data_IF_112690742123
#
_entry.id   IF_112690742123
#
_cell.length_a   1.000
_cell.length_b   1.000
_cell.length_c   1.000
_cell.angle_alpha   90.00
_cell.angle_beta   90.00
_cell.angle_gamma   90.00
#
_symmetry.space_group_name_H-M   'P 1'
#
loop_
_entity.id
_entity.type
_entity.pdbx_description
1 polymer ?
#
# COMPACT_ATOMS: atom_id res chain seq x y z
N UNK A 1 8.75 -55.97 6.84
CA UNK A 1 7.80 -54.74 7.45
C UNK A 1 8.74 -53.63 7.43
N UNK A 2 8.56 -52.06 6.48
CA UNK A 2 9.75 -51.01 6.78
C UNK A 2 8.11 -50.29 7.26
N UNK A 3 8.42 -49.38 8.36
CA UNK A 3 7.59 -48.72 9.31
C UNK A 3 8.38 -46.82 8.97
N UNK A 4 7.66 -46.55 8.09
CA UNK A 4 7.70 -45.09 7.19
C UNK A 4 7.10 -44.16 8.55
N UNK A 5 8.48 -43.72 9.30
CA UNK A 5 8.11 -42.95 10.60
C UNK A 5 7.44 -41.10 9.27
N UNK A 6 6.51 -41.27 9.36
CA UNK A 6 6.13 -39.83 9.07
C UNK A 6 6.05 -38.82 10.15
N UNK A 7 7.36 -38.46 10.39
CA UNK A 7 7.78 -37.18 11.10
C UNK A 7 6.71 -36.18 10.57
N UNK A 8 5.60 -36.15 10.68
CA UNK A 8 4.51 -34.58 10.13
C UNK A 8 5.69 -33.50 11.26
N UNK A 9 6.48 -32.22 10.27
CA UNK A 9 6.99 -31.12 10.57
C UNK A 9 5.39 -30.59 10.81
N UNK A 10 5.28 -30.18 12.03
CA UNK A 10 4.54 -29.04 12.26
C UNK A 10 5.11 -27.49 11.98
N UNK A 11 4.95 -26.93 11.23
CA UNK A 11 5.51 -25.95 10.57
C UNK A 11 4.69 -24.93 11.51
N UNK A 12 5.58 -24.53 12.11
CA UNK A 12 5.28 -23.39 13.45
C UNK A 12 5.10 -22.35 12.13
N UNK A 13 3.90 -21.85 11.84
CA UNK A 13 4.06 -20.16 11.34
C UNK A 13 4.47 -19.60 12.12
N UNK A 14 6.20 -18.88 12.04
CA UNK A 14 6.17 -17.78 12.78
C UNK A 14 5.55 -16.44 12.21
N UNK A 15 4.59 -16.58 12.84
CA UNK A 15 3.80 -14.94 12.46
C UNK A 15 5.19 -13.94 12.95
N UNK A 16 5.55 -12.86 12.19
CA UNK A 16 6.32 -11.84 12.42
C UNK A 16 5.73 -11.00 13.56
N UNK A 17 6.30 -10.90 14.56
CA UNK A 17 6.40 -9.92 15.59
C UNK A 17 5.53 -8.87 15.31
N UNK A 18 4.78 -8.18 15.91
CA UNK A 18 3.74 -6.78 14.94
C UNK A 18 5.15 -5.71 15.42
N UNK A 19 5.56 -4.84 14.14
CA UNK A 19 6.11 -3.89 14.18
C UNK A 19 6.51 -2.89 16.23
N UNK A 20 7.54 -2.66 16.78
CA UNK A 20 7.58 -1.38 17.09
C UNK A 20 7.48 -0.20 16.85
N UNK A 21 6.71 0.70 16.94
CA UNK A 21 6.49 1.63 16.73
C UNK A 21 7.03 3.31 17.60
N UNK A 22 7.80 3.99 17.15
CA UNK A 22 7.80 5.26 17.96
C UNK A 22 7.18 6.40 17.25
N UNK A 23 6.17 7.40 18.17
CA UNK A 23 5.95 8.71 17.85
C UNK A 23 6.48 9.82 18.33
N UNK A 24 7.19 10.94 17.33
CA UNK A 24 7.48 12.05 18.13
C UNK A 24 7.04 13.11 17.61
N UNK A 25 6.66 14.31 18.33
CA UNK A 25 6.09 15.32 18.48
C UNK A 25 6.47 16.35 18.95
N UNK A 26 6.39 17.81 18.79
CA UNK A 26 6.38 18.98 19.21
C UNK A 26 5.25 19.72 20.31
N UNK A 27 5.68 20.76 20.65
CA UNK A 27 4.63 21.63 21.47
C UNK A 27 4.28 22.63 20.45
N UNK A 28 3.01 22.45 19.69
CA UNK A 28 2.68 23.31 18.86
C UNK A 28 0.92 23.40 18.86
N UNK A 29 0.31 24.27 18.48
CA UNK A 29 0.30 25.40 18.48
C UNK A 29 0.96 26.19 20.06
N UNK A 30 2.07 27.18 20.05
CA UNK A 30 2.04 28.06 21.87
C UNK A 30 2.34 27.37 22.40
N UNK A 31 3.16 26.06 22.82
CA UNK A 31 3.28 25.51 23.76
C UNK A 31 2.31 24.28 23.87
N UNK A 32 1.20 24.07 23.00
CA UNK A 32 0.49 23.13 23.24
C UNK A 32 0.55 21.72 22.56
N UNK A 33 0.68 20.72 22.95
CA UNK A 33 0.92 19.00 22.24
C UNK A 33 0.01 18.55 21.41
N UNK A 34 -0.75 19.61 20.76
CA UNK A 34 -1.87 19.54 19.61
C UNK A 34 -1.96 18.32 19.20
N UNK A 35 -0.87 17.73 18.06
CA UNK A 35 -0.55 16.32 17.76
C UNK A 35 0.26 14.95 18.07
N UNK A 36 0.24 15.44 19.60
CA UNK A 36 1.06 13.89 20.27
C UNK A 36 0.35 13.06 20.60
N UNK A 37 -1.30 12.81 19.97
CA UNK A 37 -1.87 11.72 19.59
C UNK A 37 -2.59 11.06 18.56
N UNK A 38 -1.78 11.78 17.45
CA UNK A 38 -1.85 12.32 16.29
C UNK A 38 -1.84 9.94 15.41
N UNK A 39 -1.47 10.01 15.87
CA UNK A 39 -0.87 8.07 15.57
C UNK A 39 -1.53 7.39 16.49
N UNK A 40 -1.81 7.67 18.16
CA UNK A 40 -2.67 7.00 18.87
C UNK A 40 -3.50 6.06 18.34
N UNK A 41 -4.25 6.63 17.66
CA UNK A 41 -5.74 6.02 17.42
C UNK A 41 -5.50 4.84 16.40
N UNK A 42 -4.62 5.35 15.28
CA UNK A 42 -4.31 3.97 14.49
C UNK A 42 -2.96 2.86 15.27
N UNK A 43 -1.53 3.09 15.73
CA UNK A 43 -1.48 1.49 16.62
C UNK A 43 -2.22 1.18 17.01
N UNK A 44 -3.27 1.89 17.73
CA UNK A 44 -3.83 0.56 18.90
C UNK A 44 -4.75 -0.05 18.15
N UNK A 45 -5.35 0.59 16.72
CA UNK A 45 -6.74 -0.11 16.02
C UNK A 45 -5.66 -1.08 15.48
N UNK A 46 -4.30 -0.91 15.18
CA UNK A 46 -3.24 -2.30 14.71
C UNK A 46 -2.36 -3.30 15.36
N UNK A 47 -2.59 -2.89 17.16
CA UNK A 47 -2.34 -3.40 18.25
C UNK A 47 -0.88 -3.73 18.12
N UNK A 48 -0.53 -2.76 17.39
CA UNK A 48 1.09 -2.95 17.21
C UNK A 48 1.68 -2.02 18.92
N UNK A 49 2.61 -2.22 19.50
CA UNK A 49 3.68 -1.49 20.88
C UNK A 49 4.04 -0.33 20.03
N UNK A 50 3.61 1.04 20.73
CA UNK A 50 3.81 2.05 20.50
C UNK A 50 4.47 2.98 22.05
N UNK A 51 5.23 3.80 21.73
CA UNK A 51 5.91 4.51 22.45
C UNK A 51 5.73 6.20 21.68
N UNK A 52 5.36 6.84 22.59
CA UNK A 52 5.25 8.82 22.47
C UNK A 52 6.32 9.47 22.80
N UNK A 53 7.53 10.38 22.21
CA UNK A 53 8.50 11.27 22.96
C UNK A 53 7.99 12.73 21.79
N UNK A 54 8.11 13.70 22.93
CA UNK A 54 8.56 15.24 22.85
C UNK A 54 10.11 15.11 21.84
N UNK A 55 9.84 15.75 20.60
CA UNK A 55 11.18 15.95 19.63
C UNK A 55 12.33 16.27 20.48
N UNK A 56 12.15 17.52 21.70
CA UNK A 56 13.13 17.88 22.87
C UNK A 56 13.85 16.35 23.52
N UNK A 57 13.42 15.49 23.49
CA UNK A 57 13.85 14.34 24.44
C UNK A 57 14.70 13.19 23.73
N UNK A 58 15.07 13.84 22.95
CA UNK A 58 16.75 13.29 22.33
C UNK A 58 17.37 12.51 22.81
N UNK A 59 17.72 12.37 24.24
CA UNK A 59 18.34 11.26 24.48
C UNK A 59 17.53 10.14 25.28
N UNK A 60 16.30 10.30 25.38
CA UNK A 60 15.77 9.03 26.01
C UNK A 60 15.10 8.81 23.92
N UNK A 61 14.78 9.07 23.06
CA UNK A 61 14.70 8.59 21.72
C UNK A 61 15.89 7.75 21.33
N UNK A 62 16.41 8.66 21.16
CA UNK A 62 17.92 7.77 20.47
C UNK A 62 18.27 6.27 21.50
N UNK A 63 18.15 6.38 22.78
CA UNK A 63 18.23 5.10 23.16
C UNK A 63 17.26 3.86 23.31
N UNK A 64 16.02 4.55 22.44
CA UNK A 64 14.67 3.80 22.70
C UNK A 64 15.01 3.12 20.60
N UNK A 65 15.60 3.67 19.97
CA UNK A 65 15.88 3.90 18.54
C UNK A 65 16.51 2.52 18.35
N UNK A 66 17.24 1.71 18.80
CA UNK A 66 17.36 0.04 18.63
C UNK A 66 16.56 -0.44 18.85
N UNK A 67 15.48 -0.47 19.51
CA UNK A 67 14.73 -1.78 19.78
C UNK A 67 13.43 -1.15 18.93
N UNK A 68 13.37 -0.21 17.95
CA UNK A 68 12.56 0.51 17.35
C UNK A 68 12.45 -0.10 15.71
N UNK A 69 11.06 -0.44 15.14
CA UNK A 69 10.69 -0.92 13.72
C UNK A 69 10.69 0.47 13.07
N UNK A 70 9.64 1.14 13.60
CA UNK A 70 9.42 2.23 12.28
C UNK A 70 9.35 3.73 13.29
N UNK A 71 10.05 4.84 13.26
CA UNK A 71 10.22 5.85 13.66
C UNK A 71 9.04 7.36 12.82
N UNK A 72 7.64 7.14 13.55
CA UNK A 72 6.91 8.44 13.08
C UNK A 72 6.74 9.70 13.45
N UNK A 73 7.16 10.73 12.76
CA UNK A 73 7.12 12.01 13.08
C UNK A 73 5.30 12.58 13.19
N UNK A 74 4.78 13.20 14.31
CA UNK A 74 3.54 13.89 14.31
C UNK A 74 3.72 14.65 12.80
N UNK A 75 2.59 15.45 12.81
CA UNK A 75 2.63 16.68 12.22
C UNK A 75 3.27 18.04 12.87
N UNK A 76 4.11 18.68 12.22
CA UNK A 76 5.00 19.92 12.99
C UNK A 76 5.69 19.10 14.17
N UNK A 77 6.08 17.68 13.81
CA UNK A 77 6.64 17.18 15.08
C UNK A 77 8.18 18.09 15.36
N UNK A 78 8.74 19.34 14.86
CA UNK A 78 10.37 19.57 14.92
C UNK A 78 9.93 21.22 14.61
N UNK A 79 8.78 22.06 14.89
CA UNK A 79 8.41 23.13 13.94
C UNK A 79 8.50 24.41 15.64
N UNK A 80 8.07 23.95 16.66
CA UNK A 80 8.46 24.27 17.70
C UNK A 80 9.22 23.60 18.67
N UNK A 81 10.15 24.41 19.74
CA UNK A 81 11.64 24.05 20.06
C UNK A 81 12.57 22.99 19.26
N UNK A 82 12.73 23.57 18.06
CA UNK A 82 13.49 22.87 16.94
C UNK A 82 15.09 22.15 17.85
N UNK A 83 15.09 20.91 17.55
CA UNK A 83 16.16 20.41 17.94
C UNK A 83 16.63 20.13 16.42
N UNK A 84 18.12 19.84 16.53
CA UNK A 84 19.07 19.82 15.62
C UNK A 84 19.27 18.45 15.41
N UNK A 85 18.75 17.62 14.87
CA UNK A 85 19.05 15.92 14.88
C UNK A 85 20.20 15.47 14.03
N UNK A 86 20.74 16.54 13.27
CA UNK A 86 22.06 16.17 12.36
C UNK A 86 23.34 15.82 13.52
N UNK A 87 23.38 16.69 14.39
CA UNK A 87 24.20 16.20 15.79
C UNK A 87 24.03 14.95 15.75
N UNK A 88 22.80 13.85 15.78
CA UNK A 88 22.99 13.05 16.41
C UNK A 88 23.51 11.53 15.05
N UNK A 89 23.28 11.99 14.11
CA UNK A 89 23.23 11.73 12.32
C UNK A 89 23.97 10.58 12.63
N UNK A 90 25.01 10.06 13.73
CA UNK A 90 25.40 8.16 13.22
C UNK A 90 24.24 7.10 14.03
N UNK A 91 23.31 7.97 14.77
CA UNK A 91 22.43 6.67 15.38
C UNK A 91 21.32 6.45 14.57
N UNK A 92 21.42 7.79 13.84
CA UNK A 92 19.88 7.83 13.08
C UNK A 92 20.60 6.76 11.52
N UNK A 93 21.93 7.18 11.04
CA UNK A 93 22.21 5.98 10.04
C UNK A 93 22.59 4.36 10.40
N UNK A 94 22.85 4.37 11.61
CA UNK A 94 22.74 3.14 12.44
C UNK A 94 21.21 2.39 12.09
N UNK A 95 20.30 3.33 12.71
CA UNK A 95 19.20 3.09 12.44
C UNK A 95 18.57 2.50 10.92
N UNK A 96 19.01 3.17 10.17
CA UNK A 96 18.60 3.25 8.61
C UNK A 96 19.02 2.00 8.28
N UNK A 97 20.39 1.78 8.03
CA UNK A 97 21.59 0.61 8.11
C UNK A 97 20.83 -0.76 8.48
N UNK A 98 20.00 -0.97 9.53
CA UNK A 98 19.65 -2.02 10.30
C UNK A 98 18.19 -2.32 9.90
N UNK A 99 17.82 -1.93 9.01
CA UNK A 99 16.48 -1.55 8.17
C UNK A 99 15.00 -1.23 9.21
N UNK A 100 15.49 0.22 9.55
CA UNK A 100 14.66 1.07 10.98
C UNK A 100 13.65 2.04 9.58
N UNK A 101 12.34 2.18 9.72
CA UNK A 101 11.66 3.01 9.00
C UNK A 101 11.60 3.83 9.37
N UNK A 102 11.85 5.13 8.77
CA UNK A 102 11.59 6.51 9.20
C UNK A 102 10.19 7.39 8.36
N UNK A 103 9.04 7.75 8.90
CA UNK A 103 8.14 8.41 8.39
C UNK A 103 8.22 9.79 8.83
N UNK A 104 8.30 10.57 7.97
CA UNK A 104 8.39 11.74 8.32
C UNK A 104 6.90 12.33 7.58
N UNK A 105 5.87 13.58 8.06
CA UNK A 105 4.26 14.27 7.81
C UNK A 105 4.58 15.56 7.94
N UNK A 106 3.58 16.06 7.41
CA UNK A 106 3.88 17.35 7.53
C UNK A 106 5.02 18.27 7.31
N UNK A 107 6.00 17.55 6.15
CA UNK A 107 7.14 17.84 5.74
C UNK A 107 7.69 19.40 5.18
N UNK A 108 6.81 20.21 5.51
CA UNK A 108 6.90 21.43 5.14
C UNK A 108 7.62 22.62 5.29
N UNK A 109 8.93 22.22 6.24
CA UNK A 109 9.08 23.48 7.01
C UNK A 109 11.26 23.07 7.12
N UNK A 110 11.48 23.93 6.96
CA UNK A 110 13.55 23.90 7.40
C UNK A 110 13.27 23.06 8.58
N UNK A 111 12.91 23.24 9.95
CA UNK A 111 13.13 22.72 11.11
C UNK A 111 12.90 21.48 10.81
N UNK A 112 12.24 20.46 9.86
CA UNK A 112 12.44 18.59 9.75
C UNK A 112 13.02 18.45 8.99
N UNK A 113 13.16 19.59 7.52
CA UNK A 113 13.76 19.32 6.34
C UNK A 113 15.16 19.17 6.30
N UNK A 114 15.90 20.56 6.97
CA UNK A 114 17.10 20.63 7.53
C UNK A 114 18.07 20.53 9.01
N UNK A 115 16.92 20.86 9.40
CA UNK A 115 17.94 20.76 11.16
C UNK A 115 17.69 18.78 11.41
N UNK A 116 16.61 18.02 10.63
CA UNK A 116 16.43 16.54 10.76
C UNK A 116 17.13 15.99 9.80
N UNK A 117 16.51 15.65 8.60
CA UNK A 117 16.53 14.79 7.68
C UNK A 117 17.93 15.16 6.99
N UNK A 118 17.66 16.41 6.62
CA UNK A 118 19.08 16.80 5.65
C UNK A 118 20.44 17.06 6.79
N UNK A 119 20.12 16.91 8.08
CA UNK A 119 21.44 16.78 8.56
C UNK A 119 21.43 14.98 8.86
N UNK A 120 21.05 14.43 7.94
CA UNK A 120 21.73 12.65 7.90
C UNK A 120 23.17 12.73 6.63
N UNK A 121 22.93 13.48 6.01
CA UNK A 121 23.87 13.58 5.20
C UNK A 121 23.33 14.78 3.87
N UNK A 122 24.46 14.94 2.76
CA UNK A 122 23.75 15.52 1.85
C UNK A 122 22.60 14.76 0.91
N UNK A 123 22.95 13.49 0.74
CA UNK A 123 22.21 12.68 -0.07
C UNK A 123 20.38 12.84 0.36
N UNK A 124 20.50 13.11 1.68
CA UNK A 124 18.89 13.39 2.48
C UNK A 124 18.48 14.58 2.28
N UNK A 125 19.00 15.48 1.47
CA UNK A 125 18.69 17.00 1.75
C UNK A 125 17.69 16.98 0.78
N UNK A 126 16.45 17.81 1.57
CA UNK A 126 15.59 18.46 0.63
C UNK A 126 14.80 20.19 1.03
N UNK A 127 14.20 20.21 0.21
CA UNK A 127 13.64 21.65 0.39
C UNK A 127 12.14 21.36 -0.16
N UNK A 128 11.46 22.89 0.44
CA UNK A 128 10.34 23.23 0.56
C UNK A 128 9.44 24.36 0.10
N UNK A 129 8.30 24.78 -1.12
CA UNK A 129 7.57 25.42 -1.41
C UNK A 129 6.30 25.27 -0.95
N UNK A 130 5.33 26.40 -0.86
CA UNK A 130 3.84 26.48 -0.81
C UNK A 130 3.71 26.08 -2.55
N UNK A 131 2.47 24.95 -2.47
CA UNK A 131 2.04 24.40 -3.57
C UNK A 131 0.99 25.14 -3.96
N UNK A 132 1.13 24.95 -5.50
CA UNK A 132 -0.10 25.97 -6.08
C UNK A 132 -1.48 25.51 -5.98
N UNK A 133 -1.49 24.03 -5.44
CA UNK A 133 -3.34 24.07 -4.46
C UNK A 133 -3.44 24.46 -3.65
N UNK A 134 -2.35 25.26 -2.66
CA UNK A 134 -2.64 26.09 -1.59
C UNK A 134 -3.44 27.71 -1.73
N UNK A 135 -2.37 27.94 -3.02
CA UNK A 135 -2.73 29.26 -3.47
C UNK A 135 -4.13 29.25 -4.34
N UNK A 136 -4.27 28.68 -5.15
CA UNK A 136 -5.20 28.82 -6.19
C UNK A 136 -6.42 27.92 -5.32
N UNK A 137 -6.38 26.70 -4.80
CA UNK A 137 -7.31 25.87 -4.72
C UNK A 137 -8.73 25.62 -5.50
N UNK A 138 -8.88 25.21 -6.50
CA UNK A 138 -9.38 24.61 -8.02
C UNK A 138 -9.20 23.18 -7.92
N UNK A 139 -10.19 22.41 -8.89
CA UNK A 139 -9.57 20.95 -8.68
C UNK A 139 -8.43 21.18 -9.24
N UNK A 140 -8.22 21.54 -10.69
CA UNK A 140 -6.44 21.25 -11.56
C UNK A 140 -5.85 21.52 -10.82
N UNK A 141 -5.99 22.24 -10.06
CA UNK A 141 -4.69 22.40 -8.93
C UNK A 141 -4.42 21.56 -7.90
N UNK A 142 -4.84 20.92 -7.44
CA UNK A 142 -5.06 19.80 -6.84
C UNK A 142 -5.05 18.37 -7.37
N UNK A 143 -5.02 18.49 -8.72
CA UNK A 143 -4.49 17.13 -9.49
C UNK A 143 -3.02 16.66 -9.13
N UNK A 144 -3.07 15.50 -8.62
CA UNK A 144 -1.45 14.44 -7.93
C UNK A 144 -1.38 13.56 -9.28
N UNK A 145 -0.16 13.31 -9.22
CA UNK A 145 0.02 11.62 -10.35
C UNK A 145 0.35 10.91 -9.44
N UNK A 146 0.71 9.66 -9.59
CA UNK A 146 1.03 8.72 -8.55
C UNK A 146 2.16 7.78 -8.99
N UNK A 147 3.59 7.40 -8.76
CA UNK A 147 4.34 6.42 -9.37
C UNK A 147 3.79 5.21 -9.16
N UNK A 148 4.55 4.25 -9.85
CA UNK A 148 4.36 2.49 -9.81
C UNK A 148 4.90 2.12 -8.63
N UNK A 149 5.38 2.64 -7.88
CA UNK A 149 5.79 2.26 -6.37
C UNK A 149 5.14 1.36 -5.38
N UNK A 150 5.11 0.02 -5.08
CA UNK A 150 4.70 -0.44 -4.23
C UNK A 150 4.04 0.13 -3.13
N UNK A 151 5.26 0.87 -2.03
CA UNK A 151 5.16 1.32 -1.13
C UNK A 151 3.20 1.94 -1.07
N UNK A 152 2.78 2.63 -2.25
CA UNK A 152 2.22 3.32 -2.53
C UNK A 152 0.60 2.07 -2.84
N UNK A 153 1.01 0.97 -3.01
CA UNK A 153 0.06 -0.36 -3.79
C UNK A 153 -0.14 -1.23 -2.52
N UNK A 154 0.82 -1.74 -1.96
CA UNK A 154 1.05 -2.86 -1.57
C UNK A 154 1.16 -2.95 0.54
N UNK A 155 0.82 -4.26 1.32
CA UNK A 155 -0.31 -4.46 1.09
C UNK A 155 -1.60 -4.02 0.38
N UNK A 156 -1.97 -2.16 0.79
CA UNK A 156 -3.40 -1.96 0.90
C UNK A 156 -3.08 -0.42 -0.70
N UNK A 157 -3.94 -0.20 -1.29
CA UNK A 157 -3.97 0.98 -2.20
C UNK A 157 -4.12 2.47 -1.52
N UNK A 158 -3.04 3.25 -1.22
CA UNK A 158 -3.10 4.46 -0.86
C UNK A 158 -3.52 5.49 -1.38
N UNK A 159 -3.21 5.27 -2.84
CA UNK A 159 -3.37 6.25 -3.86
C UNK A 159 -5.02 6.52 -3.81
N UNK A 160 -6.15 6.16 -3.69
CA UNK A 160 -7.57 6.85 -3.80
C UNK A 160 -7.67 7.63 -2.36
N UNK A 161 -6.86 7.24 -1.54
CA UNK A 161 -7.00 7.66 0.05
C UNK A 161 -6.41 9.09 -0.16
N UNK A 162 -5.20 9.44 -0.38
CA UNK A 162 -4.38 10.36 -0.63
C UNK A 162 -4.58 11.24 -2.04
N UNK A 163 -5.38 10.78 -2.62
CA UNK A 163 -5.84 11.67 -3.92
C UNK A 163 -6.94 12.83 -3.38
N UNK A 164 -7.44 12.27 -1.96
CA UNK A 164 -8.67 13.15 -0.99
C UNK A 164 -8.23 14.35 -0.28
N UNK A 165 -6.84 14.17 -0.13
CA UNK A 165 -6.10 15.09 0.59
C UNK A 165 -5.28 16.14 0.13
N UNK A 166 -5.61 17.40 0.76
CA UNK A 166 -5.09 18.36 0.38
C UNK A 166 -3.65 18.43 1.19
N UNK A 167 -2.45 19.31 0.27
CA UNK A 167 -1.06 19.71 0.23
C UNK A 167 -0.98 21.09 0.32
N UNK A 168 -0.37 21.51 1.27
CA UNK A 168 -0.36 23.08 1.28
C UNK A 168 1.51 23.69 0.78
N UNK A 169 2.16 22.42 1.11
CA UNK A 169 3.73 22.72 0.78
C UNK A 169 3.80 21.55 -0.52
N UNK A 170 4.80 22.06 -1.15
CA UNK A 170 5.58 20.27 -1.69
C UNK A 170 7.02 20.68 -1.70
N UNK A 171 7.71 19.44 -2.00
CA UNK A 171 9.46 19.63 -1.68
C UNK A 171 9.55 19.95 -2.97
N UNK A 172 10.87 21.41 -3.01
CA UNK A 172 10.84 22.32 -4.10
C UNK A 172 12.14 20.94 -4.68
N UNK A 173 13.05 20.58 -4.16
CA UNK A 173 14.20 20.03 -4.54
C UNK A 173 15.01 18.87 -3.97
N UNK A 174 15.56 18.10 -4.24
CA UNK A 174 15.95 16.78 -3.35
C UNK A 174 17.28 16.21 -4.05
N UNK A 175 17.99 15.26 -3.15
CA UNK A 175 18.93 14.68 -3.82
C UNK A 175 19.19 13.39 -4.86
N UNK A 176 19.53 12.99 -5.76
CA UNK A 176 19.20 11.91 -6.81
C UNK A 176 18.83 11.08 -6.05
N UNK A 177 18.94 10.39 -4.73
CA UNK A 177 18.81 9.11 -4.35
C UNK A 177 17.57 8.88 -3.71
N UNK A 178 16.42 9.96 -3.99
CA UNK A 178 14.90 10.07 -3.33
C UNK A 178 14.51 9.69 -4.87
N UNK A 179 13.41 9.13 -4.97
CA UNK A 179 12.58 8.48 -5.68
C UNK A 179 10.96 9.85 -5.45
N UNK A 180 10.31 10.28 -6.25
CA UNK A 180 9.06 11.16 -6.22
C UNK A 180 8.23 9.68 -5.84
N UNK A 181 7.32 9.99 -5.34
CA UNK A 181 6.33 9.12 -4.97
C UNK A 181 4.77 9.17 -5.44
N UNK A 182 4.40 11.08 -5.45
CA UNK A 182 3.43 11.72 -5.60
C UNK A 182 4.02 12.74 -6.24
N UNK A 183 3.44 13.49 -6.89
CA UNK A 183 3.49 14.69 -7.80
C UNK A 183 2.00 15.56 -7.79
N UNK A 184 2.58 16.59 -7.28
CA UNK A 184 1.24 17.86 -7.81
C UNK A 184 1.29 18.27 -9.01
N UNK A 185 0.35 19.14 -9.10
CA UNK A 185 0.13 20.14 -10.03
C UNK A 185 1.53 20.61 -10.69
N UNK A 186 2.08 21.23 -9.37
CA UNK A 186 3.44 22.10 -10.07
C UNK A 186 4.71 21.09 -10.56
N UNK A 187 4.36 19.85 -10.61
CA UNK A 187 5.09 18.71 -11.30
C UNK A 187 6.32 18.90 -10.18
N UNK A 188 6.23 18.93 -8.79
CA UNK A 188 7.13 18.89 -7.87
C UNK A 188 6.24 17.75 -6.75
N UNK A 189 7.45 17.15 -6.11
CA UNK A 189 6.74 15.89 -5.21
C UNK A 189 6.09 16.49 -3.88
N UNK A 190 5.27 15.65 -3.42
CA UNK A 190 4.54 15.92 -1.97
C UNK A 190 4.66 14.31 -1.27
N UNK A 191 5.03 13.81 -2.16
CA UNK A 191 5.82 12.67 -1.37
C UNK A 191 6.91 11.84 -2.15
N UNK A 192 7.91 11.95 -1.11
CA UNK A 192 9.27 11.09 -1.42
C UNK A 192 9.93 9.81 -1.03
N UNK A 193 10.60 8.65 -0.95
CA UNK A 193 10.92 7.86 -0.64
C UNK A 193 12.42 7.29 -1.00
N UNK A 194 13.20 7.38 0.19
CA UNK A 194 14.99 7.06 -0.14
C UNK A 194 14.90 5.49 0.79
N UNK A 195 16.19 5.12 0.24
CA UNK A 195 16.55 3.93 0.63
C UNK A 195 17.73 3.99 0.76
N UNK A 196 18.07 3.73 2.35
CA UNK A 196 19.42 3.26 2.64
C UNK A 196 19.82 2.51 3.70
N UNK A 197 20.91 1.51 3.40
CA UNK A 197 21.00 0.28 3.91
C UNK A 197 20.00 -0.72 3.58
N UNK A 198 19.23 -1.21 5.02
CA UNK A 198 17.79 -2.17 4.42
C UNK A 198 16.73 -1.06 5.08
N UNK A 199 17.04 -0.08 5.61
CA UNK A 199 16.11 1.20 5.99
C UNK A 199 15.63 1.99 5.08
N UNK A 200 14.46 2.73 5.16
CA UNK A 200 13.23 3.63 4.56
C UNK A 200 13.29 4.75 4.89
N UNK A 201 13.33 5.80 4.05
CA UNK A 201 12.91 6.83 4.63
C UNK A 201 12.01 7.68 3.96
N UNK A 202 10.58 7.90 4.33
CA UNK A 202 9.62 8.51 4.04
C UNK A 202 9.32 10.38 4.10
N UNK A 203 8.98 10.80 3.20
CA UNK A 203 8.87 12.37 3.19
C UNK A 203 7.63 12.85 3.00
N UNK A 204 6.92 13.18 3.62
CA UNK A 204 5.64 14.09 2.78
C UNK A 204 5.12 15.02 3.34
N UNK A 205 4.70 15.87 2.81
CA UNK A 205 3.73 17.50 2.58
C UNK A 205 2.13 17.12 3.26
N UNK A 206 1.67 16.01 3.37
CA UNK A 206 0.64 15.93 3.85
C UNK A 206 0.27 16.26 5.35
N UNK A 207 -0.22 17.15 5.62
CA UNK A 207 -0.52 17.85 6.95
C UNK A 207 -1.63 16.68 7.69
N UNK A 208 -1.20 16.41 8.60
CA UNK A 208 -2.73 15.53 9.87
C UNK A 208 -3.44 14.68 9.41
N UNK A 209 -3.01 13.96 10.40
CA UNK A 209 -3.85 12.00 10.54
C UNK A 209 -4.97 12.18 11.33
N UNK A 210 -5.36 12.72 11.54
CA UNK A 210 -6.31 12.99 13.15
C UNK A 210 -7.95 12.88 12.34
N UNK A 211 -8.65 13.21 11.95
CA UNK A 211 -9.28 12.84 11.57
C UNK A 211 -10.11 11.44 11.02
N UNK A 212 -11.14 10.86 10.75
CA UNK A 212 -12.09 9.46 10.77
C UNK A 212 -11.07 8.93 9.58
N UNK A 213 -10.98 9.89 8.54
CA UNK A 213 -10.74 9.41 7.23
C UNK A 213 -9.26 9.55 7.11
N UNK A 214 -8.53 10.07 7.86
CA UNK A 214 -7.17 10.31 7.46
C UNK A 214 -6.64 9.31 8.57
N UNK A 215 -7.38 8.41 9.87
CA UNK A 215 -6.53 7.62 10.33
C UNK A 215 -6.96 6.24 9.76
N UNK A 216 -7.63 6.02 8.80
CA UNK A 216 -8.07 5.00 7.74
C UNK A 216 -7.10 5.14 7.85
N UNK A 217 -6.23 6.54 6.68
CA UNK A 217 -5.25 6.69 5.12
C UNK A 217 -3.68 6.23 6.12
N UNK A 218 -3.53 6.94 7.78
CA UNK A 218 -2.70 6.23 8.21
C UNK A 218 -2.27 4.98 8.46
N UNK A 219 -3.38 4.06 8.64
CA UNK A 219 -3.18 2.78 8.98
C UNK A 219 -2.30 2.25 7.81
N UNK A 220 -3.46 2.30 6.60
CA UNK A 220 -2.88 1.65 5.34
C UNK A 220 -1.22 2.26 5.10
N UNK A 221 -1.13 3.12 5.11
CA UNK A 221 0.87 4.07 5.14
C UNK A 221 1.26 3.05 6.20
N UNK A 222 1.22 3.01 7.28
CA UNK A 222 1.60 2.31 8.01
C UNK A 222 1.96 0.79 7.85
N UNK A 223 0.71 0.24 7.40
CA UNK A 223 0.86 -1.51 6.92
C UNK A 223 2.02 -1.90 5.90
N UNK A 224 2.02 -0.79 4.69
CA UNK A 224 2.53 -0.83 3.23
C UNK A 224 3.99 -0.41 3.92
N UNK A 225 4.32 0.31 4.58
CA UNK A 225 5.33 0.39 5.62
C UNK A 225 6.12 -0.51 6.34
N UNK A 226 5.50 -1.10 7.09
CA UNK A 226 5.39 -2.64 7.32
C UNK A 226 6.02 -3.79 6.97
N UNK A 227 5.24 -3.92 5.79
CA UNK A 227 5.65 -4.47 4.35
C UNK A 227 6.77 -4.52 3.95
N UNK A 228 7.32 -2.95 3.59
CA UNK A 228 8.35 -2.60 2.80
C UNK A 228 9.48 -2.78 3.68
N UNK A 229 9.57 -3.05 5.10
CA UNK A 229 10.37 -3.56 6.10
C UNK A 229 10.69 -4.63 5.96
N UNK A 230 9.57 -5.87 5.92
CA UNK A 230 9.90 -6.76 5.70
C UNK A 230 10.62 -7.78 4.76
N UNK A 231 10.39 -6.95 3.44
CA UNK A 231 10.87 -7.16 2.26
C UNK A 231 12.50 -6.86 2.60
N UNK A 232 12.73 -5.74 3.32
CA UNK A 232 14.31 -5.60 3.21
C UNK A 232 14.95 -6.13 4.25
N UNK A 233 14.48 -6.38 5.62
CA UNK A 233 14.80 -7.69 6.26
C UNK A 233 14.97 -8.89 5.65
N UNK A 234 13.88 -9.41 5.07
CA UNK A 234 14.23 -10.80 4.31
C UNK A 234 15.53 -11.01 3.25
N UNK A 235 15.99 -9.70 2.91
CA UNK A 235 16.97 -9.43 1.39
C UNK A 235 15.74 -9.33 0.57
N UNK A 236 14.73 -9.02 -0.05
CA UNK A 236 14.10 -9.42 -1.31
C UNK A 236 13.32 -8.05 -1.22
N UNK A 237 13.43 -7.56 -2.30
CA UNK A 237 12.56 -6.48 -2.87
C UNK A 237 11.10 -7.12 -3.49
N UNK A 238 10.26 -7.03 -3.35
CA UNK A 238 9.09 -6.68 -4.54
C UNK A 238 8.74 -5.52 -5.59
N UNK A 239 9.06 -5.45 -6.46
CA UNK A 239 9.61 -4.72 -7.79
C UNK A 239 8.32 -4.27 -8.62
N UNK A 240 7.41 -5.23 -8.57
CA UNK A 240 6.13 -5.36 -8.90
C UNK A 240 5.37 -6.21 -8.43
N UNK A 241 3.67 -6.34 -8.46
CA UNK A 241 2.92 -7.19 -8.39
C UNK A 241 1.84 -6.82 -9.03
N UNK A 242 1.12 -7.76 -9.97
CA UNK A 242 0.12 -7.67 -10.79
C UNK A 242 -1.03 -8.47 -10.76
N UNK A 243 -1.54 -8.92 -9.77
CA UNK A 243 -3.50 -9.29 -9.12
C UNK A 243 -4.06 -8.59 -10.45
N UNK A 244 -4.70 -10.36 -11.06
CA UNK A 244 -5.90 -10.52 -12.00
C UNK A 244 -7.34 -9.38 -11.76
N UNK A 245 -7.96 -8.94 -12.58
CA UNK A 245 -8.87 -8.93 -12.60
C UNK A 245 -9.97 -10.41 -11.57
N UNK A 246 -10.84 -9.80 -10.75
CA UNK A 246 -12.22 -10.53 -10.48
C UNK A 246 -12.93 -11.15 -11.74
N UNK A 247 -12.87 -11.92 -12.87
CA UNK A 247 -13.46 -12.12 -13.60
C UNK A 247 -13.26 -13.46 -13.80
N UNK A 248 -13.81 -14.20 -14.49
CA UNK A 248 -14.42 -15.42 -14.95
C UNK A 248 -13.64 -16.21 -15.85
N UNK A 249 -13.02 -17.25 -15.55
CA UNK A 249 -12.35 -18.15 -16.35
C UNK A 249 -10.78 -18.63 -15.74
N UNK A 250 -10.76 -18.33 -14.58
CA UNK A 250 -8.79 -17.98 -13.72
C UNK A 250 -8.53 -16.87 -14.47
N UNK A 251 -7.00 -16.97 -13.36
CA UNK A 251 -6.11 -15.82 -13.76
C UNK A 251 -4.72 -16.18 -13.07
N UNK A 252 -4.14 -15.31 -13.00
CA UNK A 252 -2.65 -15.14 -13.01
C UNK A 252 -2.27 -14.39 -11.72
N UNK A 253 -1.61 -14.55 -10.32
CA UNK A 253 -1.00 -13.34 -9.84
C UNK A 253 0.73 -13.19 -10.58
N UNK A 254 1.00 -12.15 -10.82
CA UNK A 254 2.36 -12.18 -11.47
C UNK A 254 3.28 -11.19 -10.48
N UNK A 255 4.52 -11.94 -9.83
CA UNK A 255 4.84 -11.41 -8.45
C UNK A 255 6.67 -11.29 -9.74
N UNK A 256 6.77 -9.81 -9.37
CA UNK A 256 8.44 -9.80 -10.06
C UNK A 256 9.16 -9.27 -8.45
N UNK A 257 10.63 -10.19 -8.32
CA UNK A 257 11.14 -9.80 -7.41
C UNK A 257 12.86 -9.78 -7.70
N UNK A 258 13.58 -9.10 -6.86
CA UNK A 258 14.62 -8.80 -7.15
C UNK A 258 15.96 -9.20 -5.40
N UNK A 259 16.91 -10.05 -5.46
CA UNK A 259 17.12 -9.80 -4.17
C UNK A 259 18.17 -8.97 -4.07
N UNK A 260 18.13 -8.36 -2.84
CA UNK A 260 18.88 -7.33 -2.43
C UNK A 260 20.52 -7.89 -1.57
N UNK A 261 19.90 -9.32 -1.09
CA UNK A 261 20.84 -9.92 -0.20
C UNK A 261 22.42 -10.15 -0.74
N UNK A 262 23.50 -9.79 -0.41
CA UNK A 262 25.11 -10.37 -0.69
C UNK A 262 25.28 -11.21 -1.05
N UNK A 263 24.17 -12.10 -1.06
CA UNK A 263 24.50 -13.74 -1.69
C UNK A 263 23.40 -13.83 -2.62
N UNK A 264 23.67 -15.78 -2.86
CA UNK A 264 22.02 -16.09 -3.40
C UNK A 264 20.92 -16.67 -2.34
N UNK A 265 19.84 -15.80 -2.76
CA UNK A 265 18.69 -16.18 -2.19
C UNK A 265 17.57 -17.11 -2.85
N UNK A 266 17.01 -17.55 -2.11
CA UNK A 266 15.67 -18.22 -2.83
C UNK A 266 14.20 -17.58 -2.49
N UNK A 267 13.47 -17.68 -3.14
CA UNK A 267 12.14 -17.36 -2.67
C UNK A 267 10.90 -17.82 -2.89
N UNK A 268 9.92 -18.53 -2.44
CA UNK A 268 8.44 -19.23 -2.50
C UNK A 268 7.69 -17.85 -2.27
N UNK A 269 6.70 -18.13 -3.77
CA UNK A 269 5.40 -16.72 -3.09
C UNK A 269 4.02 -18.45 -3.37
N UNK A 270 3.73 -18.19 -2.39
CA UNK A 270 1.86 -18.95 -2.16
C UNK A 270 0.88 -17.87 -2.75
N UNK A 271 0.10 -18.49 -3.75
CA UNK A 271 -1.33 -18.01 -3.84
C UNK A 271 -2.70 -18.80 -3.30
N UNK A 272 -3.29 -18.62 -2.44
CA UNK A 272 -4.03 -19.27 -2.46
C UNK A 272 -5.50 -18.39 -2.33
N UNK A 273 -6.27 -19.14 -3.56
CA UNK A 273 -7.81 -18.31 -3.54
C UNK A 273 -8.86 -19.42 -3.21
N UNK A 274 -10.41 -18.75 -2.60
CA UNK A 274 -11.17 -19.50 -2.20
C UNK A 274 -12.50 -18.54 -2.96
N UNK A 275 -13.54 -19.49 -3.45
CA UNK A 275 -14.42 -19.10 -3.83
C UNK A 275 -15.62 -19.89 -3.52
N UNK A 276 -16.51 -19.48 -3.00
CA UNK A 276 -16.98 -20.13 -1.88
C UNK A 276 -16.91 -21.30 -1.53
N UNK A 277 -17.33 -22.83 -1.53
CA UNK A 277 -16.22 -24.18 -1.00
C UNK A 277 -15.18 -24.45 -2.11
N UNK A 278 -14.75 -24.08 -3.26
CA UNK A 278 -13.99 -24.17 -3.98
C UNK A 278 -12.54 -23.38 -3.41
N UNK A 279 -11.16 -24.02 -3.45
CA UNK A 279 -10.25 -23.35 -3.24
C UNK A 279 -9.34 -24.17 -3.72
N UNK A 280 -8.43 -23.03 -4.71
CA UNK A 280 -7.11 -23.38 -5.75
C UNK A 280 -5.79 -22.90 -4.58
N UNK A 281 -4.95 -23.21 -4.93
CA UNK A 281 -3.44 -23.13 -4.15
C UNK A 281 -2.73 -23.51 -5.15
N UNK A 282 -1.52 -22.36 -5.30
CA UNK A 282 -0.44 -22.56 -6.55
C UNK A 282 0.97 -22.24 -5.68
N UNK A 283 1.95 -23.30 -5.90
CA UNK A 283 3.22 -22.71 -5.11
C UNK A 283 4.47 -22.29 -6.19
N UNK A 284 4.88 -21.44 -6.19
CA UNK A 284 6.23 -21.27 -7.26
C UNK A 284 7.61 -20.82 -6.43
N UNK A 285 8.06 -21.27 -6.89
CA UNK A 285 10.06 -20.71 -5.97
C UNK A 285 10.98 -20.32 -7.03
N UNK A 286 11.50 -19.91 -6.59
CA UNK A 286 12.71 -18.93 -7.49
C UNK A 286 14.15 -18.75 -6.60
N UNK A 287 15.17 -19.19 -7.61
CA UNK A 287 16.36 -18.76 -6.77
C UNK A 287 17.43 -17.87 -7.53
N UNK A 288 17.87 -16.74 -6.86
CA UNK A 288 17.69 -15.31 -7.86
C UNK A 288 20.11 -15.46 -7.01
N UNK A 289 20.53 -15.23 -8.17
CA UNK A 289 21.81 -14.76 -7.64
C UNK A 289 21.91 -13.12 -7.14
N UNK A 290 23.20 -12.88 -6.24
CA UNK A 290 23.43 -11.41 -6.05
C UNK A 290 22.90 -10.27 -6.75
N UNK A 291 21.88 -8.77 -6.37
CA UNK A 291 20.77 -8.52 -7.44
C UNK A 291 20.28 -9.04 -8.34
N UNK A 292 20.09 -10.37 -8.58
CA UNK A 292 19.23 -10.86 -9.78
C UNK A 292 18.04 -10.92 -9.39
N UNK A 293 16.96 -10.58 -10.65
CA UNK A 293 15.99 -10.83 -10.44
C UNK A 293 15.27 -11.81 -10.86
N UNK A 294 13.94 -11.95 -10.57
CA UNK A 294 12.71 -13.48 -11.05
C UNK A 294 11.10 -13.00 -11.29
N UNK A 295 10.63 -13.37 -12.02
CA UNK A 295 9.00 -13.45 -12.08
C UNK A 295 8.66 -14.65 -12.14
N UNK A 296 7.55 -14.50 -10.95
CA UNK A 296 6.81 -15.79 -10.16
C UNK A 296 5.38 -16.02 -10.66
N UNK A 297 4.91 -16.60 -11.77
CA UNK A 297 3.72 -16.52 -11.94
C UNK A 297 2.57 -17.73 -11.27
N UNK A 298 1.86 -17.48 -10.89
CA UNK A 298 0.92 -17.76 -9.71
C UNK A 298 -0.28 -18.28 -10.57
N UNK A 299 -1.06 -19.63 -11.43
CA UNK A 299 -1.75 -19.40 -12.09
C UNK A 299 -3.35 -20.06 -10.57
N UNK A 300 -4.23 -19.50 -11.01
CA UNK A 300 -5.63 -20.38 -10.56
C UNK A 300 -6.63 -20.96 -11.64
N UNK A 301 -7.11 -21.98 -11.47
CA UNK A 301 -8.27 -22.25 -12.10
C UNK A 301 -9.27 -21.62 -12.18
N UNK A 302 -10.22 -21.64 -12.79
CA UNK A 302 -11.79 -21.17 -12.97
C UNK A 302 -12.38 -21.81 -11.68
N UNK A 303 -12.71 -21.08 -10.84
CA UNK A 303 -13.42 -21.83 -9.47
C UNK A 303 -14.44 -20.61 -9.32
N UNK A 304 -15.31 -20.47 -10.20
CA UNK A 304 -16.37 -19.72 -10.72
C UNK A 304 -16.77 -18.39 -10.07
N UNK A 305 -18.01 -18.51 -9.98
CA UNK A 305 -18.25 -17.09 -9.66
C UNK A 305 -18.78 -16.86 -8.04
N UNK A 306 -18.76 -15.38 -7.37
CA UNK A 306 -19.35 -14.90 -5.76
C UNK A 306 -18.04 -14.51 -5.45
N UNK A 307 -18.00 -14.25 -3.85
CA UNK A 307 -17.56 -13.52 -3.30
C UNK A 307 -15.93 -14.21 -2.82
N UNK A 308 -14.97 -14.11 -3.57
CA UNK A 308 -13.69 -14.33 -3.15
C UNK A 308 -12.65 -13.87 -2.03
N UNK A 309 -11.98 -14.48 -1.63
CA UNK A 309 -11.03 -14.51 -0.19
C UNK A 309 -9.56 -15.17 -0.82
N UNK A 310 -8.86 -14.14 -1.21
CA UNK A 310 -7.43 -14.76 -1.67
C UNK A 310 -6.38 -13.62 -0.43
N UNK A 311 -4.88 -14.85 -0.75
CA UNK A 311 -3.79 -14.56 -0.05
C UNK A 311 -2.91 -15.16 -0.99
N UNK A 312 -1.58 -13.86 -0.87
CA UNK A 312 -0.48 -13.89 -1.56
C UNK A 312 0.85 -14.16 -0.36
N UNK A 313 1.17 -15.11 0.01
CA UNK A 313 2.58 -15.28 1.03
C UNK A 313 3.54 -15.94 0.27
N UNK A 314 4.69 -14.45 0.76
CA UNK A 314 6.17 -14.31 0.12
C UNK A 314 7.10 -14.84 1.04
N UNK A 315 8.20 -15.86 1.38
CA UNK A 315 8.75 -16.29 1.84
C UNK A 315 10.12 -16.24 1.23
N UNK A 316 11.08 -15.88 1.90
CA UNK A 316 12.42 -16.08 1.27
C UNK A 316 13.73 -17.15 2.29
N UNK A 317 14.30 -17.49 1.48
CA UNK A 317 15.06 -18.71 2.08
C UNK A 317 16.29 -18.58 2.61
N UNK A 318 16.71 -18.53 4.11
CA UNK A 318 15.63 -19.25 5.10
C UNK A 318 15.19 -18.64 5.25
N UNK A 319 13.60 -18.81 5.69
CA UNK A 319 12.57 -18.13 6.40
C UNK A 319 12.10 -16.79 6.77
N UNK A 320 12.86 -15.95 6.20
CA UNK A 320 12.21 -14.19 6.11
C UNK A 320 10.60 -14.19 5.56
N UNK A 321 9.90 -13.92 5.89
CA UNK A 321 8.48 -13.21 5.68
C UNK A 321 9.04 -11.97 4.97
N UNK A 322 8.46 -12.25 3.95
CA UNK A 322 8.65 -10.90 2.61
C UNK A 322 7.47 -9.91 2.53
N UNK A 323 6.09 -10.90 2.34
CA UNK A 323 4.53 -10.41 2.50
C UNK A 323 3.67 -11.43 2.95
N UNK A 324 2.26 -11.28 3.69
CA UNK A 324 1.57 -12.36 3.46
C UNK A 324 0.26 -10.59 3.15
N UNK A 325 -0.36 -10.93 2.15
CA UNK A 325 -1.18 -10.02 1.80
C UNK A 325 -2.78 -11.04 1.59
N UNK A 326 -4.09 -9.88 2.36
CA UNK A 326 -5.10 -10.85 1.89
C UNK A 326 -6.18 -9.64 1.05
N UNK A 327 -6.61 -10.82 -0.29
CA UNK A 327 -7.64 -9.64 -0.84
C UNK A 327 -9.09 -10.26 -0.63
N UNK A 328 -9.69 -9.46 -0.67
CA UNK A 328 -10.64 -10.15 -0.86
C UNK A 328 -11.54 -9.24 -2.05
N UNK A 329 -12.96 -9.78 -2.69
CA UNK A 329 -13.44 -9.55 -4.04
C UNK A 329 -14.48 -9.96 -4.13
N UNK A 330 -15.44 -10.06 -5.65
CA UNK A 330 -16.33 -10.81 -5.95
C UNK A 330 -15.76 -10.94 -7.82
N UNK A 331 -15.67 -12.37 -8.27
CA UNK A 331 -16.29 -12.34 -9.39
C UNK A 331 -17.50 -12.23 -9.87
N UNK A 332 -18.42 -11.68 -10.86
CA UNK A 332 -19.35 -11.04 -10.60
C UNK A 332 -20.40 -12.36 -11.47
N UNK A 333 -21.74 -12.22 -11.22
CA UNK A 333 -22.43 -12.98 -11.88
C UNK A 333 -22.54 -12.55 -13.40
N UNK A 334 -23.06 -14.02 -13.58
CA UNK A 334 -22.96 -13.98 -16.18
C UNK A 334 -24.07 -12.93 -15.84
N UNK A 335 -25.05 -12.28 -14.93
CA UNK A 335 -25.33 -10.87 -15.85
C UNK A 335 -25.92 -10.37 -13.88
N UNK A 336 -25.52 -8.99 -14.44
CA UNK A 336 -25.53 -8.42 -12.93
C UNK A 336 -26.81 -6.95 -13.28
N UNK A 337 -27.69 -6.97 -12.44
CA UNK A 337 -28.93 -5.70 -12.83
C UNK A 337 -28.91 -4.75 -12.22
N UNK A 338 -28.46 -3.95 -11.64
CA UNK A 338 -28.82 -2.20 -10.94
C UNK A 338 -29.75 -1.64 -11.51
N UNK A 339 -31.02 -1.20 -10.86
CA UNK A 339 -31.90 -0.13 -10.77
C UNK A 339 -31.38 1.08 -10.41
N UNK A 340 -31.28 1.32 -11.38
CA UNK A 340 -30.85 2.94 -11.05
C UNK A 340 -31.60 3.95 -10.17
N UNK A 341 -33.20 3.96 -10.09
CA UNK A 341 -34.18 4.35 -9.12
C UNK A 341 -34.85 3.03 -8.71
N UNK A 342 -34.84 2.72 -8.19
CA UNK A 342 -36.23 1.64 -7.15
C UNK A 342 -37.27 2.21 -6.60
N UNK A 343 -37.34 3.44 -6.63
CA UNK A 343 -38.57 4.21 -6.84
C UNK A 343 -39.03 4.98 -7.97
N UNK A 344 -40.40 4.38 -8.21
CA UNK A 344 -41.31 5.40 -9.14
C UNK A 344 -42.09 5.92 -8.42
N UNK A 345 -41.36 7.35 -7.92
CA UNK A 345 -42.35 8.99 -7.70
C UNK A 345 -42.59 9.98 -8.19
N UNK A 346 -43.72 10.56 -8.32
CA UNK A 346 -44.08 11.60 -9.73
C UNK A 346 -44.25 11.34 -10.72
N UNK A 347 -43.88 12.26 -11.70
CA UNK A 347 -44.34 12.12 -12.95
C UNK A 347 -43.20 11.21 -13.86
N UNK A 348 -42.36 10.76 -13.29
CA UNK A 348 -41.44 9.37 -13.43
C UNK A 348 -42.01 8.48 -13.55
N UNK A 349 -42.69 7.65 -14.82
CA UNK A 349 -43.12 6.48 -15.42
C UNK A 349 -42.33 5.47 -15.78
N UNK A 350 -40.96 6.02 -15.89
CA UNK A 350 -40.31 4.88 -16.28
C UNK A 350 -39.60 4.30 -15.26
N UNK A 351 -39.32 2.64 -15.30
CA UNK A 351 -37.88 2.01 -14.74
C UNK A 351 -36.43 2.19 -15.27
N UNK A 352 -35.73 2.68 -15.00
CA UNK A 352 -34.07 2.51 -15.41
C UNK A 352 -33.69 1.33 -14.74
N UNK A 353 -33.02 0.60 -16.01
CA UNK A 353 -32.06 -1.01 -15.76
C UNK A 353 -31.21 -0.68 -16.30
N UNK A 354 -29.84 -0.43 -15.81
CA UNK A 354 -28.60 -1.39 -16.30
C UNK A 354 -28.10 -2.52 -16.21
N UNK A 355 -28.00 -3.04 -17.06
CA UNK A 355 -27.63 -4.08 -17.15
C UNK A 355 -25.90 -4.52 -17.42
N UNK A 356 -25.63 -5.56 -17.12
CA UNK A 356 -23.83 -5.67 -17.05
C UNK A 356 -23.65 -7.30 -17.50
N UNK A 357 -23.67 -7.12 -18.51
CA UNK A 357 -22.75 -9.07 -18.75
C UNK A 357 -21.29 -9.22 -18.39
N UNK A 358 -20.92 -10.66 -18.30
CA UNK A 358 -20.02 -10.68 -17.30
C UNK A 358 -20.06 -12.37 -17.93
N UNK A 359 -19.74 -12.48 -19.07
CA UNK A 359 -19.69 -13.79 -20.00
C UNK A 359 -18.88 -14.81 -19.42
N UNK A 360 -18.71 -15.97 -18.90
CA UNK A 360 -17.38 -16.96 -19.01
C UNK A 360 -16.52 -16.65 -20.07
N UNK A 361 -15.21 -16.18 -19.83
CA UNK A 361 -14.17 -16.45 -20.84
C UNK A 361 -14.41 -18.00 -22.15
N UNK A 362 -14.98 -19.17 -21.78
CA UNK A 362 -15.29 -19.76 -22.04
C UNK A 362 -16.78 -19.65 -23.16
N UNK A 363 -17.11 -19.20 -22.68
CA UNK A 363 -18.78 -18.81 -23.81
C UNK A 363 -18.56 -17.17 -23.98
N UNK A 364 -17.62 -16.63 -24.23
CA UNK A 364 -17.47 -15.16 -24.70
C UNK A 364 -17.24 -15.05 -26.86
N UNK A 365 -17.36 -16.53 -27.03
CA UNK A 365 -16.81 -16.48 -28.29
C UNK A 365 -17.65 -16.49 -29.20
N UNK A 366 -19.71 -16.38 -28.70
CA UNK A 366 -20.33 -16.74 -29.01
C UNK A 366 -21.39 -15.42 -29.24
N UNK A 367 -22.29 -15.47 -30.60
CA UNK A 367 -23.67 -14.47 -30.30
C UNK A 367 -24.39 -14.36 -29.07
N UNK A 368 -25.01 -13.48 -28.41
CA UNK A 368 -25.45 -14.07 -26.75
C UNK A 368 -26.95 -13.27 -27.57
N UNK A 369 -28.16 -13.59 -27.12
CA UNK A 369 -29.27 -12.99 -26.80
C UNK A 369 -29.87 -13.04 -25.55
N UNK A 370 -30.23 -11.32 -24.61
CA UNK A 370 -30.57 -10.70 -23.69
C UNK A 370 -32.18 -10.85 -24.20
N UNK A 371 -32.67 -11.18 -23.02
CA UNK A 371 -34.40 -11.26 -23.39
C UNK A 371 -34.83 -10.79 -22.28
N UNK A 372 -35.25 -9.71 -22.12
CA UNK A 372 -35.77 -9.15 -20.24
C UNK A 372 -37.30 -9.08 -20.46
N UNK A 373 -37.49 -10.04 -19.11
CA UNK A 373 -39.12 -10.25 -19.22
C UNK A 373 -39.65 -9.49 -17.70
N UNK A 374 -40.32 -9.04 -17.71
CA UNK A 374 -41.70 -8.39 -16.53
C UNK A 374 -42.43 -8.79 -16.84
N UNK A 375 -42.90 -9.39 -15.68
CA UNK A 375 -44.35 -10.40 -15.11
C UNK A 375 -44.55 -11.49 -16.16
N UNK A 376 -43.30 -12.16 -16.77
CA UNK A 376 -43.47 -13.19 -18.00
C UNK A 376 -43.56 -12.48 -19.26
N UNK A 377 -43.94 -11.12 -19.09
CA UNK A 377 -43.77 -10.66 -20.74
C UNK A 377 -42.65 -9.77 -21.07
N UNK A 378 -41.98 -9.96 -22.36
CA UNK A 378 -40.84 -9.61 -23.24
C UNK A 378 -40.75 -7.89 -23.33
N UNK A 379 -39.93 -7.33 -22.60
CA UNK A 379 -40.12 -5.51 -22.30
C UNK A 379 -38.86 -5.29 -23.35
N UNK A 380 -37.98 -6.40 -23.26
CA UNK A 380 -36.54 -5.81 -23.80
C UNK A 380 -35.78 -7.19 -24.90
N UNK A 381 -35.16 -7.03 -25.69
CA UNK A 381 -34.34 -7.99 -26.51
C UNK A 381 -33.25 -7.17 -26.80
N UNK A 382 -31.90 -7.54 -26.70
CA UNK A 382 -31.03 -7.33 -27.48
C UNK A 382 -30.18 -8.81 -27.69
N UNK A 383 -29.78 -8.42 -29.01
CA UNK A 383 -29.01 -9.43 -29.58
C UNK A 383 -27.32 -9.09 -30.02
N UNK A 384 -26.66 -9.48 -30.00
CA UNK A 384 -25.03 -9.03 -29.99
C UNK A 384 -24.63 -10.28 -31.23
N UNK A 385 -24.43 -9.61 -32.39
CA UNK A 385 -24.23 -10.49 -33.63
C UNK A 385 -22.47 -10.33 -33.02
N UNK A 386 -21.79 -10.00 -32.54
CA UNK A 386 -20.53 -9.57 -32.37
C UNK A 386 -19.83 -10.31 -30.79
N UNK A 387 -19.03 -11.47 -31.05
CA UNK A 387 -18.45 -12.20 -29.44
C UNK A 387 -18.58 -11.28 -28.64
N UNK A 388 -18.85 -11.41 -27.04
CA UNK A 388 -18.64 -10.98 -26.08
C UNK A 388 -17.33 -10.34 -26.24
N UNK A 389 -15.67 -10.94 -26.38
CA UNK A 389 -14.66 -10.71 -26.12
C UNK A 389 -14.19 -9.29 -26.67
N UNK A 390 -14.87 -8.53 -27.73
CA UNK A 390 -15.14 -7.44 -28.33
C UNK A 390 -15.66 -6.22 -27.89
N UNK A 391 -15.90 -6.53 -26.18
CA UNK A 391 -16.87 -5.89 -25.53
C UNK A 391 -15.99 -5.73 -24.43
N UNK A 392 -14.92 -6.29 -24.24
CA UNK A 392 -14.03 -6.69 -22.57
C UNK A 392 -12.84 -5.76 -22.57
N UNK A 393 -12.88 -4.54 -24.03
CA UNK A 393 -11.63 -4.04 -24.14
C UNK A 393 -11.51 -2.77 -24.09
N UNK A 394 -12.50 -2.11 -23.77
CA UNK A 394 -13.26 -0.45 -23.54
C UNK A 394 -12.81 0.01 -22.35
#
# INVERSE_FOLDING_TARGET
MRFFCLLGLLSIGVVAAPPRVMVIHSMWPKGKASFAQEYEPVVKQLGWPSSTFRNTEAKALLAALPETDIVVTASVANYEDTVDFGAHRASWLAYLKRGGVLLVTDASYDSVLSKWVGGFGKEFALTTKTCVAHEKKTPESRVCTYSRNLLLRTPNDLRPMLARRHNWGHLDSWAPAWESLITCADGKSVMVAQRFGRGLVVVTNHFSFRSKSDIATAKVLLENLAASRLQAAAGIALTDIAVPDWLPGGGSVRLDVQNLAGEKQGVTATWTVKVGTRTAKKVEHASMVQGGKATLALPYPDLGRGEVTARLQVLAEPGGEVLDWHLAGEIPPVVAVQISRPHLAGLQQNLELQMTLTPDARDAAGPFELVVRIDGREVARMMSEAPAHQWMRG
#
